data_IF_144170239205
#
_entry.id   IF_144170239205
#
_cell.length_a   1.000
_cell.length_b   1.000
_cell.length_c   1.000
_cell.angle_alpha   90.00
_cell.angle_beta   90.00
_cell.angle_gamma   90.00
#
_symmetry.space_group_name_H-M   'P 1'
#
loop_
_entity.id
_entity.type
_entity.pdbx_description
1 polymer ?
#
# COMPACT_ATOMS: atom_id res chain seq x y z
N UNK A 1 19.49 -17.60 -2.48
CA UNK A 1 19.36 -16.16 -2.13
C UNK A 1 19.62 -15.91 -1.15
N UNK A 2 20.08 -14.40 -0.29
CA UNK A 2 20.00 -14.30 0.98
C UNK A 2 18.45 -13.88 1.40
N UNK A 3 17.84 -13.40 2.48
CA UNK A 3 16.51 -12.62 2.78
C UNK A 3 16.76 -11.23 2.21
N UNK A 4 18.09 -10.74 2.67
CA UNK A 4 18.78 -9.20 2.87
C UNK A 4 19.03 -8.92 0.79
N UNK A 5 19.23 -9.61 0.31
CA UNK A 5 19.26 -9.73 -1.06
C UNK A 5 18.00 -9.94 -1.65
N UNK A 6 17.31 -10.53 -1.57
CA UNK A 6 16.16 -10.68 -2.20
C UNK A 6 15.22 -9.32 -1.93
N UNK A 7 15.19 -8.66 -0.63
CA UNK A 7 14.57 -7.24 -0.63
C UNK A 7 15.08 -6.82 -1.04
N UNK A 8 16.41 -6.59 -1.66
CA UNK A 8 16.96 -5.54 -2.69
C UNK A 8 16.74 -5.55 -3.73
N UNK A 9 16.79 -7.01 -4.18
CA UNK A 9 16.29 -7.02 -5.86
C UNK A 9 14.98 -6.64 -6.04
N UNK A 10 14.00 -6.88 -4.94
CA UNK A 10 12.85 -7.02 -5.42
C UNK A 10 12.53 -5.74 -5.64
N UNK A 11 12.53 -4.66 -4.59
CA UNK A 11 12.77 -3.16 -4.65
C UNK A 11 13.20 -2.62 -6.32
N UNK A 12 14.46 -3.03 -6.54
CA UNK A 12 14.58 -2.60 -7.40
C UNK A 12 13.93 -3.02 -8.77
N UNK A 13 13.55 -4.21 -9.20
CA UNK A 13 12.65 -4.67 -9.83
C UNK A 13 11.14 -3.95 -9.79
N UNK A 14 10.87 -3.58 -8.52
CA UNK A 14 9.26 -3.18 -8.15
C UNK A 14 9.40 -1.39 -9.07
N UNK A 15 10.97 -1.14 -8.73
CA UNK A 15 10.89 0.51 -9.25
C UNK A 15 10.57 0.11 -10.45
N UNK A 16 11.28 -0.19 -11.23
CA UNK A 16 11.40 -0.21 -12.61
C UNK A 16 9.83 -0.80 -13.24
N UNK A 17 8.85 -1.39 -12.61
CA UNK A 17 7.66 -1.37 -13.20
C UNK A 17 6.97 -0.11 -12.68
N UNK A 18 7.63 1.23 -12.03
CA UNK A 18 6.98 2.23 -11.17
C UNK A 18 6.04 2.18 -10.17
N UNK A 19 6.68 1.47 -9.51
CA UNK A 19 6.40 1.55 -7.59
C UNK A 19 7.31 2.07 -7.05
N UNK A 20 6.84 2.56 -6.51
CA UNK A 20 7.77 3.28 -4.85
C UNK A 20 7.36 2.51 -3.82
N UNK A 21 8.57 2.05 -2.95
CA UNK A 21 8.49 1.40 -1.55
C UNK A 21 7.51 2.37 -0.48
N UNK A 22 6.61 1.78 0.11
CA UNK A 22 5.95 2.70 1.43
C UNK A 22 6.99 2.89 2.27
N UNK A 23 6.78 3.94 2.97
CA UNK A 23 8.09 4.41 4.27
C UNK A 23 7.97 3.86 5.53
N UNK A 24 7.56 2.07 5.67
CA UNK A 24 7.18 1.42 7.43
C UNK A 24 8.20 0.78 7.45
N UNK A 25 7.92 0.44 8.51
CA UNK A 25 8.99 -0.67 9.27
C UNK A 25 8.50 -2.06 9.15
N UNK A 26 7.28 -2.63 8.30
CA UNK A 26 6.98 -3.96 8.30
C UNK A 26 7.01 -3.84 6.49
N UNK A 27 7.43 -4.79 6.31
CA UNK A 27 8.31 -4.73 4.87
C UNK A 27 7.93 -4.88 3.66
N UNK A 28 7.62 -4.29 2.47
CA UNK A 28 7.35 -4.92 0.79
C UNK A 28 6.01 -4.75 1.45
N UNK A 29 5.27 -3.67 1.06
CA UNK A 29 4.50 -2.79 0.51
C UNK A 29 5.02 -1.42 -0.27
N UNK A 30 4.77 -1.80 -1.80
CA UNK A 30 5.12 -1.00 -3.21
C UNK A 30 3.69 -0.32 -3.63
N UNK A 31 4.51 0.79 -3.88
CA UNK A 31 2.90 1.61 -4.43
C UNK A 31 2.72 2.67 -5.40
N UNK A 32 2.06 2.50 -6.32
CA UNK A 32 1.80 3.21 -7.98
C UNK A 32 0.80 3.79 -7.68
N UNK A 33 0.85 5.33 -7.25
CA UNK A 33 0.15 6.14 -7.90
C UNK A 33 -0.81 6.29 -9.23
N UNK A 34 -1.95 5.57 -9.49
CA UNK A 34 -2.76 5.83 -10.63
C UNK A 34 -3.66 7.34 -10.32
N UNK A 35 -4.30 7.44 -11.91
CA UNK A 35 -4.83 8.80 -12.22
C UNK A 35 -5.95 8.78 -10.97
N UNK A 36 -6.66 10.20 -10.98
CA UNK A 36 -7.82 10.25 -10.09
C UNK A 36 -7.79 9.64 -8.79
N UNK A 37 -6.39 9.94 -8.57
CA UNK A 37 -6.22 9.80 -6.53
C UNK A 37 -5.88 8.32 -6.21
N UNK A 38 -6.22 7.59 -7.00
CA UNK A 38 -5.79 6.17 -6.99
C UNK A 38 -4.57 5.51 -6.69
N UNK A 39 -4.68 4.83 -5.74
CA UNK A 39 -3.06 3.95 -5.61
C UNK A 39 -3.32 2.26 -5.74
N UNK A 40 -2.43 1.93 -6.38
CA UNK A 40 -2.11 0.60 -6.74
C UNK A 40 -1.27 -0.15 -5.83
N UNK A 41 -1.47 -0.66 -5.02
CA UNK A 41 -0.41 -1.37 -4.21
C UNK A 41 -0.59 -3.08 -4.09
N UNK A 42 1.12 -3.36 -4.40
CA UNK A 42 1.37 -4.54 -4.11
C UNK A 42 2.24 -4.73 -2.61
N UNK A 43 1.33 -5.47 -2.33
CA UNK A 43 2.21 -6.45 -0.27
C UNK A 43 2.33 -7.63 -0.84
N UNK A 44 3.79 -7.94 -0.49
CA UNK A 44 4.01 -9.15 -0.27
C UNK A 44 4.77 -9.62 0.99
N UNK A 45 4.24 -10.46 1.34
CA UNK A 45 4.31 -11.49 2.85
C UNK A 45 4.75 -12.63 2.50
N UNK A 46 5.34 -12.80 3.63
CA UNK A 46 6.08 -14.28 3.83
C UNK A 46 5.15 -15.23 4.46
N UNK A 47 4.89 -16.59 4.48
CA UNK A 47 4.68 -17.26 5.57
C UNK A 47 5.12 -17.67 6.80
N UNK A 48 4.11 -17.71 7.43
CA UNK A 48 4.17 -17.93 8.52
C UNK A 48 4.72 -19.71 9.12
N UNK A 49 4.28 -20.59 8.17
CA UNK A 49 5.09 -22.02 8.41
C UNK A 49 5.82 -22.53 7.75
N UNK A 50 6.41 -21.43 6.34
CA UNK A 50 7.72 -21.89 5.75
C UNK A 50 8.23 -20.20 5.36
N UNK A 51 9.85 -19.84 6.44
CA UNK A 51 9.96 -18.51 6.17
C UNK A 51 10.45 -18.13 5.17
N UNK A 52 11.29 -19.26 3.84
CA UNK A 52 11.62 -19.06 2.29
C UNK A 52 10.21 -19.05 1.23
N UNK A 53 9.12 -19.17 2.13
CA UNK A 53 8.05 -19.03 0.71
C UNK A 53 7.27 -17.57 1.00
N UNK A 54 6.71 -17.03 -0.11
CA UNK A 54 6.40 -15.81 0.20
C UNK A 54 5.26 -15.46 -0.95
N UNK A 55 4.43 -14.81 -0.38
CA UNK A 55 3.02 -14.19 -1.77
C UNK A 55 3.01 -12.82 -1.75
N UNK A 56 2.15 -12.76 -3.15
CA UNK A 56 1.74 -11.50 -2.81
C UNK A 56 0.27 -11.01 -3.35
N UNK A 57 -0.20 -10.09 -2.75
CA UNK A 57 -1.17 -9.36 -2.68
C UNK A 57 -1.50 -8.03 -3.71
N UNK A 58 -2.56 -7.65 -4.33
CA UNK A 58 -3.11 -6.26 -5.18
C UNK A 58 -4.04 -5.71 -3.87
N UNK A 59 -3.59 -4.63 -4.43
CA UNK A 59 -4.76 -3.94 -4.20
C UNK A 59 -5.35 -2.34 -4.65
N UNK A 60 -6.33 -1.94 -4.54
CA UNK A 60 -6.39 -0.69 -5.39
C UNK A 60 -7.06 0.10 -3.84
N UNK A 61 -6.64 1.26 -4.13
CA UNK A 61 -6.91 2.41 -2.99
C UNK A 61 -7.01 4.18 -2.68
N UNK A 62 -7.68 4.60 -2.00
CA UNK A 62 -7.47 5.91 -1.98
C UNK A 62 -6.46 6.10 -1.08
N UNK A 63 -5.81 5.43 0.23
CA UNK A 63 -4.44 5.23 0.67
C UNK A 63 -3.18 4.92 0.31
N UNK A 64 -2.05 5.50 0.05
CA UNK A 64 -0.46 4.55 -0.31
C UNK A 64 -0.30 3.98 0.69
N UNK A 65 -1.36 3.16 1.44
CA UNK A 65 -1.09 1.61 2.05
C UNK A 65 -1.92 1.04 2.04
N UNK A 66 -2.11 -0.17 2.35
CA UNK A 66 -2.73 -1.56 2.25
C UNK A 66 -3.33 -1.87 4.06
N UNK A 67 -2.83 -0.74 4.96
CA UNK A 67 -3.00 -0.81 6.81
C UNK A 67 -4.60 -0.43 7.09
N UNK A 68 -5.09 0.70 6.03
CA UNK A 68 -6.61 0.85 5.94
C UNK A 68 -7.23 0.44 5.65
N UNK A 69 -7.30 -0.67 4.34
CA UNK A 69 -8.06 -1.33 3.79
C UNK A 69 -8.40 -2.76 5.18
N UNK A 70 -9.94 -3.20 5.00
CA UNK A 70 -10.24 -3.83 5.22
C UNK A 70 -10.14 -5.38 4.78
N UNK A 71 -9.47 -6.48 4.87
CA UNK A 71 -9.62 -7.44 3.62
C UNK A 71 -11.00 -8.53 3.59
N UNK A 72 -12.32 -7.71 3.98
CA UNK A 72 -12.79 -8.35 3.68
C UNK A 72 -13.27 -9.22 2.24
N UNK A 73 -13.24 -10.79 2.24
CA UNK A 73 -13.37 -11.87 1.54
C UNK A 73 -13.66 -11.68 0.17
N UNK A 74 -15.04 -10.39 0.18
CA UNK A 74 -15.68 -10.18 -1.31
C UNK A 74 -15.77 -8.95 -1.53
N UNK A 75 -13.95 -8.16 -1.35
CA UNK A 75 -14.14 -6.96 -1.88
C UNK A 75 -13.47 -6.96 -3.11
N UNK A 76 -13.51 -6.37 -3.92
CA UNK A 76 -12.81 -6.32 -5.43
C UNK A 76 -11.88 -5.63 -6.11
N UNK A 77 -11.68 -5.01 -4.80
CA UNK A 77 -10.72 -4.37 -4.92
C UNK A 77 -9.39 -4.91 -4.05
N UNK A 78 -9.66 -6.08 -3.64
CA UNK A 78 -8.19 -6.44 -2.82
C UNK A 78 -8.31 -8.09 -3.76
N UNK A 79 -6.87 -8.60 -3.80
CA UNK A 79 -7.06 -9.89 -4.49
C UNK A 79 -5.53 -10.57 -4.26
N UNK A 80 -5.35 -11.63 -4.01
CA UNK A 80 -3.74 -12.24 -4.65
C UNK A 80 -3.60 -12.41 -5.48
N UNK A 81 -2.33 -11.66 -6.36
CA UNK A 81 -1.78 -12.15 -7.29
C UNK A 81 -1.85 -13.41 -8.31
N UNK A 82 -1.69 -14.24 -7.58
CA UNK A 82 -2.40 -15.78 -8.51
C UNK A 82 -3.70 -16.15 -8.51
N UNK A 83 -4.47 -15.43 -8.24
CA UNK A 83 -5.94 -15.12 -8.93
C UNK A 83 -6.34 -14.64 -9.99
N UNK A 84 -5.16 -13.94 -10.79
CA UNK A 84 -4.86 -13.76 -11.93
C UNK A 84 -4.58 -14.41 -12.74
N UNK A 85 -3.97 -15.22 -12.22
CA UNK A 85 -2.65 -16.36 -13.28
C UNK A 85 -3.93 -17.15 -14.15
N UNK A 86 -3.63 -17.21 -15.45
CA UNK A 86 -4.21 -18.42 -15.98
C UNK A 86 -3.46 -19.56 -16.14
N UNK A 87 -4.13 -20.95 -16.48
CA UNK A 87 -3.25 -22.18 -16.44
C UNK A 87 -2.11 -22.11 -17.06
N UNK A 88 -2.38 -21.20 -17.68
CA UNK A 88 -1.00 -21.19 -18.95
C UNK A 88 0.61 -20.15 -18.07
N UNK A 89 -0.03 -19.58 -17.33
CA UNK A 89 1.02 -18.75 -16.67
C UNK A 89 0.87 -19.33 -15.37
N UNK A 90 0.19 -20.27 -15.23
CA UNK A 90 0.43 -21.23 -14.04
C UNK A 90 1.75 -22.00 -13.89
N UNK A 91 1.67 -22.79 -15.23
CA UNK A 91 2.68 -23.60 -15.56
C UNK A 91 3.74 -23.47 -15.65
N UNK A 92 3.82 -22.07 -15.99
CA UNK A 92 5.48 -21.67 -16.42
C UNK A 92 5.73 -20.81 -14.95
N UNK A 93 5.31 -20.04 -14.55
CA UNK A 93 5.49 -19.04 -13.37
C UNK A 93 5.88 -19.93 -11.76
N UNK A 94 4.84 -20.90 -11.31
CA UNK A 94 4.78 -21.62 -10.08
C UNK A 94 5.46 -23.48 -10.24
N UNK A 95 5.88 -22.86 -9.05
CA UNK A 95 5.92 -24.43 -8.96
C UNK A 95 5.55 -25.64 -8.93
N UNK A 96 5.36 -26.38 -9.90
CA UNK A 96 4.34 -27.68 -10.17
C UNK A 96 3.90 -28.61 -8.93
N UNK A 97 5.14 -28.61 -8.06
CA UNK A 97 5.41 -29.48 -7.03
C UNK A 97 4.05 -29.38 -5.85
N UNK A 98 3.72 -28.05 -5.83
CA UNK A 98 3.40 -27.06 -4.37
C UNK A 98 1.84 -27.00 -4.90
N UNK A 99 1.37 -26.74 -5.89
CA UNK A 99 0.78 -25.35 -6.18
C UNK A 99 -0.09 -26.25 -7.69
N UNK A 100 -1.83 -26.25 -7.28
CA UNK A 100 -2.69 -26.48 -8.58
C UNK A 100 -2.42 -25.84 -9.99
N UNK A 101 -1.56 -25.82 -10.68
CA UNK A 101 -0.82 -25.54 -11.92
C UNK A 101 -2.18 -25.97 -13.19
N UNK A 102 -2.86 -26.70 -12.74
CA UNK A 102 -3.96 -27.26 -13.65
C UNK A 102 -5.30 -26.25 -13.60
N UNK A 103 -5.12 -25.78 -12.97
CA UNK A 103 -6.67 -24.68 -12.68
C UNK A 103 -6.43 -23.19 -12.81
N UNK A 104 -7.28 -22.39 -13.37
CA UNK A 104 -7.15 -20.93 -13.49
C UNK A 104 -7.23 -20.06 -11.76
N UNK A 105 -6.58 -18.88 -11.68
CA UNK A 105 -6.54 -18.64 -10.14
C UNK A 105 -5.97 -19.01 -9.05
N UNK A 106 -6.82 -18.29 -7.62
CA UNK A 106 -6.26 -19.07 -6.68
C UNK A 106 -4.62 -18.92 -6.17
N UNK A 107 -4.16 -19.31 -4.73
CA UNK A 107 -3.34 -18.95 -4.29
C UNK A 107 -2.09 -18.79 -5.32
N UNK A 108 -0.85 -19.06 -5.00
CA UNK A 108 0.26 -18.75 -5.53
C UNK A 108 1.17 -18.02 -4.70
N UNK A 109 2.36 -19.07 -4.44
CA UNK A 109 3.26 -19.06 -3.49
C UNK A 109 4.67 -19.12 -4.42
N UNK A 110 5.79 -18.59 -3.43
CA UNK A 110 7.41 -18.52 -4.66
C UNK A 110 8.30 -18.64 -3.46
N UNK A 111 9.48 -18.52 -3.73
CA UNK A 111 10.58 -19.16 -2.40
C UNK A 111 11.54 -17.79 -2.68
N UNK A 112 11.88 -17.38 -1.89
CA UNK A 112 12.47 -16.46 -1.46
C UNK A 112 14.37 -16.62 -1.88
N UNK A 113 14.92 -17.97 -1.28
CA UNK A 113 16.26 -18.55 -2.26
C UNK A 113 16.11 -19.09 -3.13
N UNK A 114 15.31 -18.81 -4.24
CA UNK A 114 15.33 -19.44 -5.36
C UNK A 114 15.20 -18.02 -6.56
N UNK A 115 16.29 -17.59 -7.37
CA UNK A 115 16.47 -16.87 -8.14
C UNK A 115 15.46 -16.79 -9.25
N UNK A 116 15.23 -17.67 -9.50
CA UNK A 116 13.95 -17.80 -10.42
C UNK A 116 12.55 -17.35 -9.97
N UNK A 117 12.06 -17.92 -8.92
CA UNK A 117 11.57 -17.55 -8.62
C UNK A 117 10.80 -15.98 -8.02
N UNK A 118 11.67 -15.17 -7.96
CA UNK A 118 11.53 -13.45 -7.97
C UNK A 118 11.06 -12.97 -9.08
N UNK A 119 12.00 -13.47 -10.48
CA UNK A 119 11.41 -13.09 -11.32
C UNK A 119 10.11 -13.58 -11.88
N UNK A 120 9.98 -14.87 -11.66
CA UNK A 120 8.53 -15.39 -12.08
C UNK A 120 7.09 -14.71 -11.36
N UNK A 121 7.69 -14.45 -9.78
CA UNK A 121 6.86 -13.29 -9.18
C UNK A 121 6.66 -11.60 -9.90
N UNK A 122 7.63 -11.24 -10.34
CA UNK A 122 7.47 -9.96 -10.67
C UNK A 122 6.74 -10.15 -12.20
N UNK A 123 7.02 -11.24 -13.24
CA UNK A 123 5.96 -11.52 -13.56
C UNK A 123 4.89 -11.77 -14.14
N UNK A 124 4.61 -12.11 -12.62
CA UNK A 124 3.22 -12.60 -11.92
C UNK A 124 2.42 -11.43 -11.84
N UNK A 125 3.59 -10.36 -11.43
CA UNK A 125 2.79 -9.06 -10.96
C UNK A 125 2.39 -8.65 -12.34
N UNK A 126 3.96 -8.23 -13.29
CA UNK A 126 3.00 -7.75 -14.58
C UNK A 126 1.97 -8.13 -15.57
N UNK A 127 1.86 -9.74 -14.98
CA UNK A 127 0.27 -9.94 -15.98
C UNK A 127 -0.74 -9.63 -15.17
N UNK A 128 -0.72 -9.97 -13.55
CA UNK A 128 -1.65 -9.25 -12.59
C UNK A 128 -2.25 -8.14 -12.44
N UNK A 129 -1.26 -6.96 -12.90
CA UNK A 129 -2.29 -5.89 -12.47
C UNK A 129 -2.45 -4.96 -13.42
N UNK A 130 -2.36 -5.41 -15.03
CA UNK A 130 -3.70 -4.96 -15.99
C UNK A 130 -5.18 -5.91 -16.33
N UNK A 131 -4.94 -7.26 -15.39
CA UNK A 131 -6.22 -8.02 -15.40
C UNK A 131 -6.81 -7.67 -13.95
N UNK A 132 -6.55 -7.49 -12.78
CA UNK A 132 -7.04 -6.67 -11.69
C UNK A 132 -7.42 -5.36 -11.89
N UNK A 133 -6.80 -4.12 -12.69
CA UNK A 133 -7.45 -2.87 -13.03
C UNK A 133 -8.62 -3.33 -13.64
N UNK A 134 -8.81 -3.68 -14.51
CA UNK A 134 -9.87 -4.32 -15.90
C UNK A 134 -11.22 -5.26 -14.71
N UNK A 135 -11.56 -5.44 -13.25
CA UNK A 135 -12.49 -5.41 -13.05
C UNK A 135 -13.28 -4.61 -12.90
N UNK A 136 -14.47 -5.09 -13.65
CA UNK A 136 -15.82 -4.32 -13.89
C UNK A 136 -16.04 -3.74 -12.07
N UNK A 137 -16.24 -2.26 -11.76
CA UNK A 137 -16.46 -1.66 -11.03
C UNK A 137 -15.78 -1.18 -9.47
N UNK A 138 -14.36 -1.56 -9.92
CA UNK A 138 -13.83 -1.85 -9.10
C UNK A 138 -13.05 -0.08 -8.41
N UNK A 139 -13.12 0.79 -8.75
CA UNK A 139 -12.88 1.99 -8.78
C UNK A 139 -14.23 2.64 -7.73
N UNK A 140 -15.20 2.09 -8.46
CA UNK A 140 -16.45 2.51 -7.81
C UNK A 140 -16.94 1.69 -6.36
N UNK A 141 -15.94 0.11 -6.68
CA UNK A 141 -16.42 -0.25 -5.11
C UNK A 141 -15.55 0.77 -4.20
N UNK A 142 -13.94 1.17 -4.86
CA UNK A 142 -13.33 1.50 -3.17
C UNK A 142 -13.83 2.93 -3.06
N UNK A 143 -14.46 3.60 -4.45
CA UNK A 143 -15.21 4.80 -3.48
C UNK A 143 -15.86 5.07 -2.56
N UNK A 144 -17.34 4.00 -3.26
CA UNK A 144 -18.77 3.44 -2.38
C UNK A 144 -17.88 3.21 -0.94
N UNK A 145 -16.62 3.00 -0.51
CA UNK A 145 -16.35 2.35 0.69
C UNK A 145 -16.23 3.77 1.22
N UNK A 146 -17.40 3.76 2.00
CA UNK A 146 -17.34 5.04 3.05
C UNK A 146 -16.29 5.45 4.07
N UNK A 147 -16.04 3.93 4.38
CA UNK A 147 -14.86 3.99 5.67
C UNK A 147 -13.56 4.56 5.14
N UNK A 148 -13.34 4.01 3.81
CA UNK A 148 -12.01 4.44 3.07
C UNK A 148 -11.83 5.73 2.69
N UNK A 149 -13.26 6.50 2.55
CA UNK A 149 -13.48 7.63 1.76
C UNK A 149 -13.40 8.64 3.39
N UNK A 150 -14.12 8.27 4.62
CA UNK A 150 -13.97 9.32 5.29
C UNK A 150 -12.71 9.29 5.98
N UNK A 151 -11.94 8.15 6.25
CA UNK A 151 -10.62 7.48 7.15
C UNK A 151 -9.44 8.31 6.10
N UNK A 152 -9.96 8.97 4.94
CA UNK A 152 -8.97 9.45 4.04
C UNK A 152 -9.11 11.20 4.27
N UNK A 153 -10.45 11.64 4.23
CA UNK A 153 -10.65 12.64 4.44
C UNK A 153 -10.05 13.05 5.91
N UNK A 154 -10.54 12.53 6.72
CA UNK A 154 -10.71 13.10 8.23
C UNK A 154 -9.53 12.76 8.88
N UNK A 155 -8.65 12.19 8.39
CA UNK A 155 -6.92 12.01 8.93
C UNK A 155 -6.12 12.22 8.33
N UNK A 156 -5.48 11.92 6.69
CA UNK A 156 -4.47 11.68 5.52
C UNK A 156 -4.53 13.14 5.32
N UNK A 157 -5.68 13.99 4.98
CA UNK A 157 -5.73 15.34 4.11
C UNK A 157 -5.21 16.42 6.02
N UNK A 158 -6.33 16.24 6.97
CA UNK A 158 -5.95 16.52 8.30
C UNK A 158 -4.40 16.54 8.40
N UNK A 159 -3.40 15.51 8.26
CA UNK A 159 -2.33 15.64 8.57
C UNK A 159 -1.43 16.23 7.26
N UNK A 160 -2.05 16.14 6.44
CA UNK A 160 -1.36 17.05 5.14
C UNK A 160 -1.46 18.62 5.84
N UNK A 161 -2.74 19.11 5.73
CA UNK A 161 -2.44 20.46 6.00
C UNK A 161 -1.84 20.83 7.50
N UNK A 162 -1.64 19.77 8.26
CA UNK A 162 -1.17 20.31 9.56
C UNK A 162 0.64 20.45 9.02
N UNK A 163 0.67 19.63 8.33
CA UNK A 163 2.37 19.18 8.03
C UNK A 163 2.91 20.79 7.02
N UNK A 164 2.20 21.14 6.32
CA UNK A 164 2.02 22.16 5.42
C UNK A 164 1.92 23.77 5.65
N UNK A 165 1.18 23.84 6.60
CA UNK A 165 1.01 25.05 6.71
C UNK A 165 1.85 25.51 7.55
N UNK A 166 2.43 26.79 7.27
CA UNK A 166 3.97 27.61 7.65
C UNK A 166 3.26 28.16 9.16
N UNK A 167 2.14 29.07 9.56
CA UNK A 167 1.49 29.34 10.87
C UNK A 167 1.64 28.39 11.89
N UNK A 168 1.13 27.18 11.64
CA UNK A 168 0.79 25.83 12.67
C UNK A 168 1.90 25.15 13.81
N UNK A 169 2.02 26.59 14.76
CA UNK A 169 2.85 26.35 15.66
C UNK A 169 1.86 26.34 17.28
N UNK A 170 1.21 25.08 16.99
CA UNK A 170 0.73 24.82 18.10
C UNK A 170 1.41 23.95 19.12
N UNK A 171 1.55 25.17 20.33
CA UNK A 171 2.03 24.57 21.33
C UNK A 171 1.65 23.18 22.09
N UNK A 172 2.18 22.35 21.55
CA UNK A 172 1.73 20.87 22.14
C UNK A 172 3.31 20.00 22.82
N UNK A 173 2.95 19.77 23.55
CA UNK A 173 4.01 18.27 24.23
C UNK A 173 3.76 17.54 23.53
N UNK A 174 4.99 16.81 22.54
CA UNK A 174 5.10 16.23 21.76
C UNK A 174 6.23 15.02 22.17
N UNK A 175 5.66 13.72 22.26
CA UNK A 175 6.72 12.81 23.32
C UNK A 175 6.06 11.13 22.52
N UNK A 176 5.84 11.44 21.43
CA UNK A 176 5.44 9.90 20.82
C UNK A 176 7.06 10.14 19.36
N UNK A 177 7.47 11.52 19.01
CA UNK A 177 8.03 11.16 17.94
C UNK A 177 9.06 10.55 17.89
N UNK A 178 9.92 10.16 17.08
CA UNK A 178 11.23 9.47 16.81
C UNK A 178 12.16 10.62 17.14
N UNK A 179 13.62 9.94 17.57
CA UNK A 179 14.57 10.94 18.05
C UNK A 179 14.95 11.16 16.80
N UNK A 180 15.10 10.49 15.82
CA UNK A 180 15.49 10.50 14.61
C UNK A 180 14.21 10.64 12.74
N UNK A 181 14.68 10.94 11.93
CA UNK A 181 14.06 10.70 10.93
C UNK A 181 14.24 9.49 10.05
N UNK A 182 13.47 8.01 10.62
CA UNK A 182 13.83 6.41 9.68
C UNK A 182 13.31 6.34 8.64
N UNK A 183 12.71 7.33 7.99
CA UNK A 183 12.23 6.97 6.79
C UNK A 183 12.67 7.98 5.92
N UNK A 184 13.18 9.43 6.28
CA UNK A 184 13.64 10.74 5.43
C UNK A 184 12.42 11.11 4.29
N UNK A 185 11.23 11.28 5.66
CA UNK A 185 9.99 11.93 4.76
C UNK A 185 10.14 13.21 5.63
N UNK A 186 10.95 13.75 6.32
CA UNK A 186 11.22 14.83 7.19
C UNK A 186 10.28 15.04 8.60
N UNK A 187 10.58 15.55 9.67
CA UNK A 187 10.26 15.91 10.89
C UNK A 187 8.91 16.12 11.09
N UNK A 188 8.48 16.83 10.46
CA UNK A 188 7.14 17.86 10.43
C UNK A 188 6.07 16.96 10.06
N UNK A 189 5.27 15.74 9.72
CA UNK A 189 4.91 14.79 8.96
C UNK A 189 4.95 13.97 9.98
N UNK A 190 6.20 13.29 11.33
CA UNK A 190 5.74 13.04 12.37
C UNK A 190 5.07 13.64 13.52
N UNK A 191 5.48 15.16 13.00
CA UNK A 191 4.47 15.82 14.40
C UNK A 191 3.34 16.58 13.80
N UNK A 192 3.14 16.11 12.61
CA UNK A 192 1.89 16.64 12.64
C UNK A 192 0.92 15.39 12.41
N UNK A 193 1.27 14.22 12.63
CA UNK A 193 0.79 12.87 12.82
C UNK A 193 0.47 12.82 14.35
N UNK A 194 1.62 13.35 15.52
CA UNK A 194 1.68 13.21 16.76
C UNK A 194 0.06 14.53 17.00
N UNK A 195 0.06 15.64 16.45
CA UNK A 195 -0.67 16.60 16.73
C UNK A 195 -2.42 16.18 16.84
N UNK A 196 -2.43 15.50 15.41
CA UNK A 196 -3.58 14.67 14.89
C UNK A 196 -4.07 13.83 15.40
N UNK A 197 -3.33 12.83 16.19
CA UNK A 197 -3.53 11.93 17.04
C UNK A 197 -4.01 12.15 18.32
N UNK A 198 -3.24 13.52 18.99
CA UNK A 198 -3.29 13.77 20.48
C UNK A 198 -5.00 14.74 20.21
N UNK A 199 -5.17 15.75 19.39
CA UNK A 199 -6.73 16.51 19.14
C UNK A 199 -8.12 15.19 19.19
N UNK A 200 -7.65 13.89 17.96
CA UNK A 200 -8.66 13.15 18.38
C UNK A 200 -8.63 12.33 19.65
N UNK A 201 -8.16 12.08 20.77
CA UNK A 201 -8.17 11.52 22.25
C UNK A 201 -7.42 10.45 22.01
N UNK A 202 -6.34 10.12 21.12
CA UNK A 202 -5.36 8.78 21.30
C UNK A 202 -4.86 8.54 22.21
N UNK A 203 -4.98 7.85 23.40
CA UNK A 203 -4.22 7.90 24.46
C UNK A 203 -2.71 7.64 24.29
N UNK A 204 -2.53 6.36 24.60
CA UNK A 204 -1.03 6.16 24.31
C UNK A 204 -0.80 5.72 23.18
N UNK A 205 0.23 6.82 22.34
CA UNK A 205 0.46 7.06 21.00
C UNK A 205 1.50 6.15 20.93
N UNK A 206 1.29 5.04 20.44
CA UNK A 206 2.13 4.04 19.88
C UNK A 206 2.50 4.22 18.76
N UNK A 207 4.49 4.14 18.82
CA UNK A 207 5.57 4.66 17.29
C UNK A 207 4.59 4.06 16.12
N UNK A 208 4.96 2.98 15.87
CA UNK A 208 4.37 2.08 14.73
C UNK A 208 2.83 3.05 14.46
N UNK A 209 1.80 3.15 14.69
CA UNK A 209 1.26 3.70 14.49
C UNK A 209 1.32 5.33 13.95
N UNK A 210 2.10 6.29 14.99
CA UNK A 210 2.54 7.25 14.70
C UNK A 210 3.40 7.50 13.18
N UNK A 211 4.08 6.55 12.95
CA UNK A 211 4.85 6.18 11.84
C UNK A 211 4.15 5.74 10.29
N UNK A 212 2.70 5.04 10.86
CA UNK A 212 2.51 4.81 9.31
C UNK A 212 1.23 6.16 9.42
N UNK A 213 1.00 6.60 9.64
CA UNK A 213 -0.07 8.08 9.62
C UNK A 213 1.24 8.90 9.16
N UNK A 214 2.13 9.39 9.73
CA UNK A 214 3.48 10.14 9.23
C UNK A 214 3.16 10.30 7.72
N UNK A 215 3.93 8.48 7.08
CA UNK A 215 4.05 8.21 5.67
C UNK A 215 3.21 8.27 5.22
N UNK A 216 1.80 7.44 5.37
CA UNK A 216 0.76 7.98 4.73
C UNK A 216 0.37 9.16 4.30
N UNK A 217 0.15 9.97 5.08
CA UNK A 217 0.41 11.78 4.77
C UNK A 217 1.37 12.16 3.65
N UNK A 218 2.85 11.88 4.06
CA UNK A 218 3.97 12.43 3.12
C UNK A 218 3.30 11.79 1.88
N UNK A 219 3.21 10.54 1.35
CA UNK A 219 3.26 9.71 -0.02
C UNK A 219 1.97 10.71 -0.38
N UNK A 220 0.73 10.29 0.08
CA UNK A 220 -0.26 10.90 -0.39
C UNK A 220 0.22 12.44 -0.74
N UNK A 221 0.93 13.37 -0.06
CA UNK A 221 1.24 14.79 -0.87
C UNK A 221 2.36 14.67 -1.92
N UNK A 222 3.11 13.93 -1.47
CA UNK A 222 4.55 13.86 -2.53
C UNK A 222 3.99 13.37 -4.16
N UNK A 223 2.89 12.38 -3.86
CA UNK A 223 2.29 12.07 -5.06
C UNK A 223 1.46 13.11 -5.87
N UNK A 224 0.53 13.89 -4.91
CA UNK A 224 -0.33 15.20 -5.60
C UNK A 224 0.42 16.42 -5.92
N UNK A 225 1.65 16.26 -5.52
CA UNK A 225 3.00 17.54 -5.95
C UNK A 225 3.38 16.70 -7.44
N UNK A 226 4.12 15.61 -7.50
CA UNK A 226 4.17 15.10 -8.75
C UNK A 226 3.32 15.24 -9.72
N UNK A 227 2.48 15.12 -9.55
CA UNK A 227 1.09 14.95 -11.02
C UNK A 227 0.50 16.40 -10.93
N UNK A 228 0.67 17.43 -10.14
CA UNK A 228 0.14 18.63 -10.20
C UNK A 228 -1.56 18.71 -9.79
N UNK A 229 -2.00 17.47 -9.52
CA UNK A 229 -3.37 17.08 -8.76
C UNK A 229 -3.84 17.23 -7.55
N UNK A 230 -3.58 18.19 -6.84
CA UNK A 230 -3.91 18.77 -5.21
C UNK A 230 -5.72 19.20 -5.72
N UNK A 231 -6.50 18.10 -5.83
CA UNK A 231 -7.85 18.29 -6.14
C UNK A 231 -8.53 17.86 -4.59
N UNK A 232 -8.64 18.90 -3.61
CA UNK A 232 -9.12 18.09 -2.34
C UNK A 232 -11.01 18.19 -2.43
N UNK A 233 -11.25 18.67 -3.68
CA UNK A 233 -12.18 18.62 -4.05
C UNK A 233 -13.66 17.04 -4.37
N UNK A 234 -12.61 16.62 -5.41
CA UNK A 234 -12.89 15.46 -5.99
C UNK A 234 -13.47 14.44 -4.82
N UNK A 235 -13.21 14.84 -3.28
CA UNK A 235 -14.01 13.41 -2.95
C UNK A 235 -15.36 14.35 -1.79
N UNK A 236 -15.30 15.57 -1.71
CA UNK A 236 -16.10 15.96 -1.37
C UNK A 236 -17.44 16.36 -2.23
N UNK A 237 -17.20 15.94 -3.09
CA UNK A 237 -18.61 16.28 -4.37
C UNK A 237 -19.00 14.67 -4.90
N UNK A 238 -18.49 13.68 -4.06
CA UNK A 238 -19.16 12.33 -4.27
C UNK A 238 -20.07 12.01 -3.98
N UNK A 239 -21.27 12.30 -3.95
CA UNK A 239 -22.73 12.12 -3.70
C UNK A 239 -22.87 10.55 -3.63
N UNK A 240 -23.34 9.58 -2.78
CA UNK A 240 -23.04 8.30 -3.03
C UNK A 240 -24.64 8.00 -4.02
N UNK A 241 -24.46 7.60 -5.60
CA UNK A 241 -26.05 6.89 -6.12
C UNK A 241 -26.50 5.84 -5.04
N UNK A 242 -27.41 6.37 -4.71
CA UNK A 242 -28.46 5.28 -3.99
C UNK A 242 -29.35 4.85 -4.90
#
# INVERSE_FOLDING_TARGET
>A
MSKKLFKKELVEKMQELGYQQFPTRYELNFVKYLNNNFYLIVSVYFSRFSPDEFTGDLYLSLFSSSIYLDPLIDDCYFKRVGNFLRKEDRQTLLNPYLQNVDRDGGDAWWYASDCDSLDNFIQSVIIAEPRFLAQKGIEQAVLNNKRLRQGYQDRVLKIIRLATEPNNQIEMELVAQPKTDPFKIGMQWFRAAEIYMQQRGYGKIKKAQLEDFASEAYMAYHYQQLNGDYNPVLLESYEPYE
#
